data_IF_183291671358
#
_entry.id   IF_183291671358
#
_cell.length_a   1.000
_cell.length_b   1.000
_cell.length_c   1.000
_cell.angle_alpha   90.00
_cell.angle_beta   90.00
_cell.angle_gamma   90.00
#
_symmetry.space_group_name_H-M   'P 1'
#
loop_
_entity.id
_entity.type
_entity.pdbx_description
1 polymer ?
#
# COMPACT_ATOMS: atom_id res chain seq x y z
N UNK A 1 1.60 -1.14 22.29
CA UNK A 1 2.41 -0.24 21.19
C UNK A 1 1.74 -0.36 20.12
N UNK A 2 1.00 -1.78 19.34
CA UNK A 2 0.98 -1.81 18.07
C UNK A 2 -1.05 -1.45 18.19
N UNK A 3 -1.81 -1.61 19.27
CA UNK A 3 -3.02 -1.09 19.52
C UNK A 3 -3.22 0.60 19.33
N UNK A 4 -2.03 1.20 19.89
CA UNK A 4 -1.98 2.73 20.33
C UNK A 4 -1.56 3.06 18.28
N UNK A 5 -1.22 2.20 17.69
CA UNK A 5 -0.51 2.76 16.45
C UNK A 5 -1.62 2.55 15.38
N UNK A 6 -2.44 1.54 14.90
CA UNK A 6 -3.82 1.64 14.00
C UNK A 6 -5.10 2.48 15.26
N UNK A 7 -4.53 2.88 15.92
CA UNK A 7 -5.83 4.28 16.23
C UNK A 7 -5.15 5.38 15.68
N UNK A 8 -4.09 5.74 15.45
CA UNK A 8 -3.90 7.09 14.88
C UNK A 8 -4.73 7.64 13.34
N UNK A 9 -4.66 6.72 12.22
CA UNK A 9 -5.74 7.35 11.74
C UNK A 9 -6.84 7.76 11.84
N UNK A 10 -7.67 7.17 12.97
CA UNK A 10 -8.79 7.98 13.56
C UNK A 10 -8.90 8.65 14.41
N UNK A 11 -7.64 9.10 15.28
CA UNK A 11 -7.71 10.70 15.64
C UNK A 11 -7.64 11.67 14.69
N UNK A 12 -6.26 11.34 14.21
CA UNK A 12 -6.56 12.26 12.36
C UNK A 12 -7.97 12.25 11.67
N UNK A 13 -8.39 11.38 11.65
CA UNK A 13 -10.11 11.60 11.17
C UNK A 13 -11.21 12.44 11.71
N UNK A 14 -10.76 12.31 13.31
CA UNK A 14 -12.02 13.06 14.04
C UNK A 14 -11.56 14.59 14.67
N UNK A 15 -9.61 14.45 14.23
CA UNK A 15 -9.35 16.08 14.22
C UNK A 15 -9.40 16.76 12.90
N UNK A 16 -9.89 16.23 12.04
CA UNK A 16 -10.33 16.48 10.66
C UNK A 16 -11.63 16.71 10.55
N UNK A 17 -12.34 16.12 11.00
CA UNK A 17 -14.05 16.22 11.01
C UNK A 17 -14.35 17.76 11.80
N UNK A 18 -13.28 17.69 13.78
CA UNK A 18 -13.46 18.99 13.89
C UNK A 18 -13.32 20.46 13.73
N UNK A 19 -11.67 20.54 12.36
CA UNK A 19 -11.98 21.59 11.89
C UNK A 19 -12.83 21.67 10.66
N UNK A 20 -13.22 20.30 9.74
CA UNK A 20 -14.69 20.70 8.90
C UNK A 20 -15.64 21.53 9.70
N UNK A 21 -16.10 20.79 10.93
CA UNK A 21 -17.34 21.40 11.59
C UNK A 21 -16.96 23.07 11.51
N UNK A 22 -15.31 23.62 12.27
CA UNK A 22 -15.51 25.12 12.46
C UNK A 22 -15.07 25.61 10.99
N UNK A 23 -15.43 24.72 9.89
CA UNK A 23 -15.14 25.81 8.14
C UNK A 23 -13.74 25.71 8.52
N UNK A 24 -12.86 25.40 9.29
CA UNK A 24 -11.07 25.20 8.73
C UNK A 24 -10.89 24.61 7.74
N UNK A 25 -11.50 24.28 6.06
CA UNK A 25 -11.10 23.10 5.22
C UNK A 25 -9.97 22.68 5.03
N UNK A 26 -8.80 24.14 5.31
CA UNK A 26 -7.32 23.27 4.97
C UNK A 26 -6.85 22.61 5.93
N UNK A 27 -7.04 23.27 7.22
CA UNK A 27 -6.63 22.35 8.24
C UNK A 27 -7.72 20.76 8.25
N UNK A 28 -8.93 20.59 8.12
CA UNK A 28 -9.26 19.84 8.10
C UNK A 28 -9.33 18.54 6.57
N UNK A 29 -8.70 19.56 5.91
CA UNK A 29 -8.00 18.62 4.37
C UNK A 29 -6.61 17.93 4.73
N UNK A 30 -5.81 18.58 5.20
CA UNK A 30 -4.31 18.31 5.80
C UNK A 30 -4.61 16.98 6.68
N UNK A 31 -5.73 17.17 7.78
CA UNK A 31 -5.83 15.84 8.67
C UNK A 31 -6.26 14.56 8.05
N UNK A 32 -7.16 14.74 7.28
CA UNK A 32 -7.85 13.55 6.39
C UNK A 32 -6.57 12.82 5.65
N UNK A 33 -5.97 14.12 4.86
CA UNK A 33 -4.57 13.17 3.93
C UNK A 33 -3.68 12.56 4.95
N UNK A 34 -3.36 13.60 5.66
CA UNK A 34 -2.20 12.78 7.31
C UNK A 34 -3.17 11.14 7.45
N UNK A 35 -4.40 10.91 7.71
CA UNK A 35 -4.84 9.66 7.94
C UNK A 35 -5.25 8.73 7.03
N UNK A 36 -5.13 9.44 5.50
CA UNK A 36 -4.82 8.31 4.53
C UNK A 36 -3.91 7.61 4.81
N UNK A 37 -2.69 8.56 4.92
CA UNK A 37 -1.34 8.84 4.39
C UNK A 37 -0.86 7.33 5.77
N UNK A 38 -1.38 7.28 6.95
CA UNK A 38 -1.19 6.48 8.13
C UNK A 38 -1.84 5.02 7.80
N UNK A 39 -3.03 4.78 7.39
CA UNK A 39 -3.88 3.85 6.61
C UNK A 39 -3.05 3.30 5.43
N UNK A 40 -2.59 4.07 4.53
CA UNK A 40 -1.55 3.49 3.73
C UNK A 40 -0.05 2.90 4.52
N UNK A 41 0.31 3.71 5.05
CA UNK A 41 1.72 3.22 5.50
C UNK A 41 1.70 1.71 6.97
N UNK A 42 0.49 1.86 7.46
CA UNK A 42 0.13 0.73 8.32
C UNK A 42 -0.82 -0.81 8.13
N UNK A 43 -1.02 -0.91 6.41
CA UNK A 43 -1.86 -1.09 5.53
C UNK A 43 -2.86 -1.74 6.08
N UNK A 44 -3.10 -0.79 6.74
CA UNK A 44 -5.02 -1.14 7.14
C UNK A 44 -5.57 -1.64 6.02
N UNK A 45 -7.02 -1.92 6.44
CA UNK A 45 -8.25 -2.24 5.69
C UNK A 45 -8.42 -1.15 4.71
N UNK A 46 -8.65 -0.94 3.43
CA UNK A 46 -9.33 0.72 2.26
C UNK A 46 -10.31 0.57 2.79
N UNK A 47 -11.39 0.00 3.40
CA UNK A 47 -12.60 -0.37 3.96
C UNK A 47 -13.10 1.09 4.95
N UNK A 48 -11.92 1.27 5.57
CA UNK A 48 -12.22 2.46 6.51
C UNK A 48 -11.45 3.85 6.18
N UNK A 49 -11.36 3.99 4.40
CA UNK A 49 -10.99 5.16 4.11
C UNK A 49 -12.06 5.53 3.43
N UNK A 50 -13.31 5.25 3.69
CA UNK A 50 -14.69 5.92 3.14
C UNK A 50 -15.18 7.03 3.69
N UNK A 51 -14.60 6.85 5.10
CA UNK A 51 -15.47 8.33 5.63
C UNK A 51 -14.02 9.44 5.56
N UNK A 52 -13.28 9.40 5.25
CA UNK A 52 -11.72 10.02 4.94
C UNK A 52 -11.59 10.47 3.33
N UNK A 53 -12.54 9.83 2.42
CA UNK A 53 -12.11 9.92 1.11
C UNK A 53 -13.26 10.84 1.05
N UNK A 54 -15.00 10.60 1.85
CA UNK A 54 -15.96 11.17 1.39
C UNK A 54 -15.80 12.78 2.54
N UNK A 55 -15.16 12.75 3.23
CA UNK A 55 -14.47 14.14 4.14
C UNK A 55 -13.78 14.81 3.36
N UNK A 56 -12.55 14.35 2.57
CA UNK A 56 -11.91 14.95 1.22
C UNK A 56 -12.89 15.49 0.38
N UNK A 57 -13.47 14.83 -0.59
CA UNK A 57 -14.46 14.89 -1.32
C UNK A 57 -15.74 16.51 -1.24
N UNK A 58 -16.17 16.10 0.42
CA UNK A 58 -16.89 17.67 0.33
C UNK A 58 -16.26 18.78 0.73
N UNK A 59 -14.78 18.68 1.19
CA UNK A 59 -13.83 19.47 1.35
C UNK A 59 -13.50 20.62 -0.29
N UNK A 60 -13.27 19.88 -0.96
CA UNK A 60 -13.32 20.29 -2.23
C UNK A 60 -14.03 20.37 -3.04
N UNK A 61 -15.29 19.95 -2.83
CA UNK A 61 -16.39 20.53 -3.44
C UNK A 61 -17.05 21.87 -2.77
N UNK A 62 -16.49 22.10 -1.58
CA UNK A 62 -17.26 23.42 -0.73
C UNK A 62 -15.93 24.43 -1.36
N UNK A 63 -14.49 24.08 -1.92
CA UNK A 63 -13.72 24.80 -2.44
C UNK A 63 -13.98 25.05 -3.91
N UNK A 64 -14.85 24.40 -4.87
CA UNK A 64 -15.18 24.35 -6.02
C UNK A 64 -13.97 23.60 -6.93
N UNK A 65 -13.47 23.05 -6.28
CA UNK A 65 -12.06 21.92 -6.83
C UNK A 65 -12.99 20.34 -7.49
N UNK A 66 -13.93 20.63 -8.20
CA UNK A 66 -14.50 20.14 -9.03
C UNK A 66 -13.86 18.32 -9.58
N UNK A 67 -13.00 18.76 -10.13
CA UNK A 67 -12.14 17.62 -10.46
C UNK A 67 -11.46 16.82 -9.32
N UNK A 68 -10.72 17.39 -8.22
CA UNK A 68 -10.66 16.61 -7.57
C UNK A 68 -11.57 16.38 -6.43
N UNK A 69 -12.85 16.99 -6.14
CA UNK A 69 -13.60 16.18 -5.54
C UNK A 69 -14.49 15.13 -6.07
N UNK A 70 -14.97 14.94 -7.47
CA UNK A 70 -14.76 13.59 -8.42
C UNK A 70 -14.08 12.67 -8.23
N UNK A 71 -12.36 12.60 -8.08
CA UNK A 71 -11.57 11.82 -7.62
C UNK A 71 -12.09 10.93 -6.55
N UNK A 72 -12.30 11.47 -5.64
CA UNK A 72 -12.75 11.48 -4.11
C UNK A 72 -14.18 10.64 -3.86
N UNK A 73 -15.15 11.03 -4.49
CA UNK A 73 -16.48 10.43 -4.79
C UNK A 73 -15.88 9.10 -5.60
N UNK A 74 -15.68 9.37 -6.78
CA UNK A 74 -15.08 7.68 -7.33
C UNK A 74 -14.47 6.87 -6.59
N UNK A 75 -13.03 7.34 -6.29
CA UNK A 75 -13.20 6.48 -4.58
C UNK A 75 -13.57 5.93 -3.60
N UNK A 76 -14.23 6.68 -3.05
CA UNK A 76 -15.91 6.32 -2.51
C UNK A 76 -16.64 5.35 -2.92
N UNK A 77 -17.13 5.42 -4.38
CA UNK A 77 -18.10 4.38 -5.08
C UNK A 77 -17.29 3.33 -5.25
N UNK A 78 -16.30 3.28 -5.82
CA UNK A 78 -15.48 1.89 -6.05
C UNK A 78 -15.87 0.54 -4.12
N UNK A 79 -16.11 1.21 -3.08
CA UNK A 79 -15.87 0.92 -1.99
C UNK A 79 -17.53 0.48 -1.76
N UNK A 80 -18.82 1.09 -2.44
CA UNK A 80 -20.05 0.93 -1.98
C UNK A 80 -20.75 -0.05 -1.65
N UNK A 81 -20.06 -1.47 -2.01
CA UNK A 81 -20.81 -2.62 -2.13
C UNK A 81 -20.78 -2.87 -0.23
N UNK A 82 -19.39 -2.12 0.13
CA UNK A 82 -18.91 -2.79 1.41
C UNK A 82 -19.19 -2.09 2.79
N UNK A 83 -20.26 -0.57 2.25
CA UNK A 83 -21.09 0.31 3.20
C UNK A 83 -22.33 -0.34 3.98
N UNK A 84 -22.77 0.54 4.83
CA UNK A 84 -23.90 0.10 5.62
C UNK A 84 -24.67 1.24 4.62
N UNK A 85 -26.24 0.34 5.10
CA UNK A 85 -26.93 1.27 3.82
C UNK A 85 -27.54 2.41 4.37
N UNK A 86 -26.72 3.07 5.85
CA UNK A 86 -26.80 4.87 6.13
C UNK A 86 -25.77 5.25 5.10
N UNK A 87 -24.40 4.50 5.43
CA UNK A 87 -23.70 5.23 4.74
C UNK A 87 -23.95 5.21 3.21
N UNK A 88 -24.16 4.21 2.66
CA UNK A 88 -24.73 4.27 0.83
C UNK A 88 -25.64 5.44 0.97
N UNK A 89 -26.69 5.78 1.76
CA UNK A 89 -27.40 6.56 1.37
C UNK A 89 -26.90 8.10 1.94
N UNK A 90 -26.04 8.39 3.24
CA UNK A 90 -25.25 9.84 2.58
C UNK A 90 -24.54 9.75 1.52
N UNK A 91 -23.64 8.97 1.22
CA UNK A 91 -23.00 8.93 -0.01
C UNK A 91 -23.43 9.10 -1.15
N UNK A 92 -24.64 8.82 -1.95
CA UNK A 92 -25.46 8.94 -2.72
C UNK A 92 -26.11 10.58 -2.92
N UNK A 93 -26.58 10.66 -1.54
CA UNK A 93 -26.92 12.00 -1.44
C UNK A 93 -25.85 13.26 -1.56
N UNK A 94 -24.89 12.84 -1.11
CA UNK A 94 -23.43 13.94 -1.30
C UNK A 94 -22.99 14.02 -2.49
N UNK A 95 -22.72 12.95 -2.95
CA UNK A 95 -22.48 12.25 -4.46
C UNK A 95 -23.51 13.15 -5.61
N UNK A 96 -25.08 12.97 -5.12
CA UNK A 96 -25.79 13.78 -5.76
C UNK A 96 -25.88 15.20 -5.66
N UNK A 97 -25.45 15.77 -4.37
CA UNK A 97 -24.89 17.41 -4.34
C UNK A 97 -24.22 17.80 -5.63
N UNK A 98 -22.62 17.06 -5.27
CA UNK A 98 -21.83 17.05 -6.06
C UNK A 98 -22.08 17.92 -7.50
N UNK A 99 -22.73 16.69 -8.45
CA UNK A 99 -23.18 16.81 -9.37
C UNK A 99 -23.97 18.09 -9.28
N UNK A 100 -24.69 18.12 -8.71
CA UNK A 100 -26.08 19.33 -8.75
C UNK A 100 -25.10 20.99 -9.00
N UNK A 101 -24.34 21.67 -7.74
CA UNK A 101 -23.41 22.24 -7.74
C UNK A 101 -22.58 21.99 -8.60
N UNK A 102 -22.00 21.31 -9.23
CA UNK A 102 -20.98 21.16 -10.67
C UNK A 102 -22.21 21.76 -11.79
N UNK A 103 -23.42 21.44 -11.39
CA UNK A 103 -24.83 22.01 -12.79
C UNK A 103 -24.67 20.91 -14.06
N UNK A 104 -24.58 19.67 -13.43
CA UNK A 104 -25.03 18.41 -14.28
C UNK A 104 -25.51 17.89 -13.31
N UNK A 105 -27.09 18.10 -14.12
CA UNK A 105 -28.48 17.91 -13.48
C UNK A 105 -28.84 16.40 -13.60
N UNK A 106 -28.54 15.99 -15.00
CA UNK A 106 -28.62 14.84 -14.97
C UNK A 106 -28.15 13.86 -14.02
N UNK A 107 -27.08 13.81 -14.27
CA UNK A 107 -25.74 12.88 -13.19
C UNK A 107 -26.58 12.85 -11.95
N UNK A 108 -26.70 14.18 -11.59
CA UNK A 108 -27.39 14.90 -10.04
C UNK A 108 -28.62 13.67 -9.89
N UNK A 109 -29.78 14.07 -11.58
CA UNK A 109 -30.57 13.11 -11.09
C UNK A 109 -30.71 11.39 -10.60
N UNK A 110 -29.85 11.10 -11.22
CA UNK A 110 -29.08 9.78 -11.61
C UNK A 110 -28.78 9.02 -9.69
N UNK A 111 -28.20 10.11 -9.56
CA UNK A 111 -27.92 9.70 -8.10
C UNK A 111 -28.99 10.14 -7.06
N UNK A 112 -29.75 10.94 -7.25
CA UNK A 112 -30.90 10.86 -5.91
C UNK A 112 -32.00 9.67 -6.45
N UNK A 113 -31.88 9.49 -7.93
CA UNK A 113 -33.33 8.29 -7.62
C UNK A 113 -32.56 7.17 -7.38
N UNK A 114 -30.79 7.17 -7.33
CA UNK A 114 -30.20 5.42 -6.53
C UNK A 114 -30.99 6.15 -5.50
N UNK A 115 -30.18 7.22 -4.40
CA UNK A 115 -30.60 7.34 -2.79
C UNK A 115 -32.15 6.64 -2.46
N UNK A 116 -33.63 6.89 -3.62
CA UNK A 116 -34.79 7.25 -3.37
C UNK A 116 -34.83 5.73 -3.86
N UNK A 117 -34.70 4.88 -4.83
CA UNK A 117 -34.81 3.76 -4.50
C UNK A 117 -33.90 2.74 -3.53
N UNK A 118 -32.59 3.04 -3.14
CA UNK A 118 -32.28 2.08 -1.58
C UNK A 118 -33.00 2.36 -0.63
N UNK A 119 -33.24 3.83 -0.36
CA UNK A 119 -34.74 3.96 0.38
C UNK A 119 -35.96 3.35 0.70
N UNK A 120 -36.09 3.15 -0.60
CA UNK A 120 -37.70 2.18 -0.68
C UNK A 120 -37.20 0.91 -0.57
N UNK A 121 -36.15 0.26 -1.12
CA UNK A 121 -35.89 -1.21 -1.04
C UNK A 121 -35.28 -1.43 0.54
N UNK A 122 -35.25 -0.53 1.39
CA UNK A 122 -34.83 -0.78 2.50
C UNK A 122 -36.35 -0.68 3.63
N UNK A 123 -37.36 -0.26 3.30
CA UNK A 123 -38.31 0.69 4.21
C UNK A 123 -38.34 1.60 4.36
N UNK A 124 -37.14 2.27 4.23
CA UNK A 124 -37.25 3.69 4.99
C UNK A 124 -37.65 5.04 4.26
N UNK A 125 -38.71 4.74 3.52
CA UNK A 125 -39.59 6.09 3.46
C UNK A 125 -40.02 7.00 4.10
N UNK A 126 -40.54 7.04 5.07
CA UNK A 126 -41.25 7.61 6.86
C UNK A 126 -39.95 8.87 7.49
N UNK A 127 -38.80 8.18 6.52
CA UNK A 127 -37.35 8.86 7.20
C UNK A 127 -37.16 10.27 7.28
N UNK A 128 -35.95 11.06 7.84
CA UNK A 128 -35.85 12.33 7.42
C UNK A 128 -34.36 12.25 5.94
N UNK A 129 -33.92 10.93 5.49
CA UNK A 129 -32.94 10.83 4.16
C UNK A 129 -34.14 10.70 2.89
N UNK A 130 -35.61 9.96 2.87
CA UNK A 130 -36.44 9.94 2.01
C UNK A 130 -36.99 11.73 1.69
N UNK A 131 -37.46 12.48 3.12
CA UNK A 131 -37.45 13.30 2.53
C UNK A 131 -36.72 15.01 2.31
N UNK A 132 -35.27 14.53 2.35
CA UNK A 132 -34.21 15.25 1.77
C UNK A 132 -33.85 14.78 0.28
N UNK A 133 -33.90 13.64 0.15
CA UNK A 133 -33.88 12.90 -1.19
C UNK A 133 -34.68 13.54 -2.11
N UNK A 134 -36.08 13.82 -1.47
CA UNK A 134 -37.61 14.38 -2.50
C UNK A 134 -37.28 15.82 -2.72
N UNK A 135 -36.80 16.24 -1.30
CA UNK A 135 -36.28 17.81 -1.96
C UNK A 135 -35.32 18.15 -2.81
N UNK A 136 -34.22 17.19 -2.87
CA UNK A 136 -33.26 17.49 -3.75
C UNK A 136 -33.61 16.47 -5.27
N UNK A 137 -34.66 16.00 -5.40
CA UNK A 137 -35.44 15.65 -6.81
C UNK A 137 -36.07 16.52 -7.07
N UNK A 138 -36.88 17.47 -6.09
CA UNK A 138 -37.30 18.69 -6.91
C UNK A 138 -37.01 19.89 -6.85
N UNK A 139 -35.45 20.41 -6.43
CA UNK A 139 -34.25 21.20 -6.65
C UNK A 139 -33.99 20.54 -8.46
N UNK A 140 -33.29 19.27 -8.37
CA UNK A 140 -32.99 19.06 -9.93
C UNK A 140 -33.79 18.91 -10.84
N UNK A 141 -35.18 18.77 -10.58
CA UNK A 141 -36.27 18.44 -11.59
C UNK A 141 -36.26 19.95 -11.92
N UNK A 142 -36.87 21.05 -10.91
CA UNK A 142 -36.63 22.63 -11.06
C UNK A 142 -35.77 22.83 -12.02
N UNK A 143 -34.38 22.37 -11.97
CA UNK A 143 -33.23 22.88 -12.49
C UNK A 143 -33.22 22.49 -14.04
N UNK A 144 -34.08 21.14 -14.01
CA UNK A 144 -34.13 20.56 -15.46
C UNK A 144 -35.19 21.30 -16.48
N UNK A 145 -35.95 21.85 -15.80
CA UNK A 145 -37.37 22.58 -16.30
C UNK A 145 -38.42 21.67 -16.56
N UNK A 146 -38.20 20.38 -15.72
CA UNK A 146 -39.57 19.49 -15.19
C UNK A 146 -40.39 20.38 -14.01
N UNK A 147 -41.41 21.22 -14.54
CA UNK A 147 -42.02 21.98 -13.68
C UNK A 147 -43.44 20.80 -12.99
N UNK A 148 -43.90 20.31 -13.58
CA UNK A 148 -44.65 19.56 -13.06
C UNK A 148 -43.90 18.52 -11.95
N UNK A 149 -43.08 17.93 -12.64
CA UNK A 149 -42.11 17.01 -11.67
C UNK A 149 -41.65 17.60 -10.08
N UNK A 150 -41.73 18.64 -10.12
CA UNK A 150 -40.88 19.71 -9.15
C UNK A 150 -42.34 19.73 -7.99
N UNK A 151 -43.24 20.54 -8.75
CA UNK A 151 -44.71 20.33 -7.95
C UNK A 151 -44.46 18.92 -7.32
N UNK A 152 -44.97 18.16 -8.15
CA UNK A 152 -44.77 16.62 -7.49
C UNK A 152 -44.47 16.01 -5.80
N UNK A 153 -43.07 16.57 -6.52
CA UNK A 153 -42.13 16.69 -5.18
C UNK A 153 -42.39 17.11 -4.28
N UNK A 154 -42.77 18.35 -4.14
CA UNK A 154 -42.85 19.71 -3.45
C UNK A 154 -44.56 19.10 -2.49
N UNK A 155 -45.18 18.67 -2.93
CA UNK A 155 -46.53 18.35 -2.69
C UNK A 155 -46.59 16.82 -1.69
N UNK A 156 -45.04 16.22 -2.10
CA UNK A 156 -45.02 14.92 -1.29
C UNK A 156 -44.27 15.09 -0.04
N UNK A 157 -43.43 15.88 -0.01
CA UNK A 157 -42.84 16.56 1.11
C UNK A 157 -43.10 17.13 2.00
N UNK A 158 -44.92 18.55 1.78
CA UNK A 158 -45.35 19.31 2.57
C UNK A 158 -45.63 18.55 3.90
N UNK A 159 -46.07 17.10 4.19
CA UNK A 159 -47.07 16.93 5.20
C UNK A 159 -45.75 16.39 6.09
N UNK A 160 -44.32 16.43 5.63
CA UNK A 160 -43.21 15.92 6.62
C UNK A 160 -42.57 17.30 7.05
N UNK A 161 -42.72 18.25 6.06
CA UNK A 161 -42.59 19.77 5.86
C UNK A 161 -43.22 20.50 7.35
N UNK A 162 -44.40 20.06 7.71
CA UNK A 162 -45.40 21.12 8.14
C UNK A 162 -45.44 20.36 9.79
N UNK A 163 -45.39 18.88 9.81
CA UNK A 163 -44.92 18.39 11.25
C UNK A 163 -43.71 18.44 11.75
N UNK A 164 -42.78 18.80 11.24
CA UNK A 164 -41.76 19.61 11.77
C UNK A 164 -41.43 20.83 12.51
N UNK A 165 -42.08 21.10 11.85
CA UNK A 165 -42.29 22.89 12.16
C UNK A 165 -41.10 23.64 12.13
N UNK A 166 -39.88 22.97 11.61
CA UNK A 166 -38.15 23.65 11.59
C UNK A 166 -38.41 24.33 10.32
N UNK A 167 -37.80 25.41 10.86
CA UNK A 167 -37.52 26.61 10.26
C UNK A 167 -36.40 26.24 8.93
N UNK A 168 -35.69 25.42 8.77
CA UNK A 168 -34.88 25.12 8.02
C UNK A 168 -35.19 24.98 6.82
N UNK A 169 -35.91 23.23 7.66
CA UNK A 169 -37.11 22.28 6.85
C UNK A 169 -37.57 23.33 5.50
N UNK A 170 -38.47 24.29 5.91
CA UNK A 170 -38.93 25.03 5.85
C UNK A 170 -38.60 26.14 4.49
N UNK A 171 -37.46 26.80 5.01
CA UNK A 171 -36.59 27.62 4.10
C UNK A 171 -36.07 26.67 3.21
N UNK A 172 -36.05 25.42 3.22
CA UNK A 172 -35.51 24.69 1.47
C UNK A 172 -36.42 24.36 1.05
N UNK A 173 -37.61 23.90 1.39
CA UNK A 173 -39.13 23.66 0.78
C UNK A 173 -39.44 25.27 -0.10
N UNK A 174 -39.32 26.64 0.89
CA UNK A 174 -39.89 27.65 -0.36
C UNK A 174 -38.80 28.21 -1.00
N UNK A 175 -37.25 27.88 -0.91
CA UNK A 175 -36.42 28.16 -1.57
C UNK A 175 -37.01 27.50 -3.03
N UNK A 176 -37.46 26.41 -3.09
CA UNK A 176 -37.56 25.38 -4.35
C UNK A 176 -39.02 26.17 -4.88
N UNK A 177 -40.07 25.99 -3.74
CA UNK A 177 -41.29 27.09 -4.18
C UNK A 177 -41.18 28.43 -5.07
N UNK A 178 -39.87 29.33 -4.10
CA UNK A 178 -39.74 30.63 -4.90
C UNK A 178 -39.23 30.36 -6.42
N UNK A 179 -38.43 29.26 -6.80
CA UNK A 179 -37.58 28.52 -8.31
C UNK A 179 -38.81 28.66 -8.93
N UNK A 180 -39.89 27.55 -8.36
CA UNK A 180 -41.05 26.98 -9.03
C UNK A 180 -41.70 28.56 -9.93
N UNK A 181 -42.31 28.96 -8.66
CA UNK A 181 -42.92 30.56 -9.27
C UNK A 181 -42.41 31.05 -10.23
N UNK A 182 -41.28 31.56 -9.46
CA UNK A 182 -40.33 31.93 -11.15
C UNK A 182 -40.36 31.75 -12.30
N UNK A 183 -40.07 29.92 -11.85
CA UNK A 183 -39.89 29.79 -13.57
C UNK A 183 -41.35 30.13 -13.88
N UNK A 184 -42.07 29.67 -13.26
CA UNK A 184 -43.80 30.21 -13.82
C UNK A 184 -44.36 31.29 -13.84
N UNK A 185 -43.68 32.50 -13.87
CA UNK A 185 -44.07 33.43 -13.92
C UNK A 185 -44.64 33.90 -12.69
N UNK A 186 -45.33 33.45 -11.87
CA UNK A 186 -46.30 33.63 -10.74
C UNK A 186 -45.35 34.52 -9.68
N UNK A 187 -45.27 35.79 -9.72
CA UNK A 187 -44.31 36.65 -9.00
C UNK A 187 -45.37 37.01 -7.80
N UNK A 188 -46.61 36.80 -7.83
CA UNK A 188 -47.71 37.00 -6.81
C UNK A 188 -47.17 35.36 -5.17
N UNK A 189 -47.29 34.84 -6.03
CA UNK A 189 -46.55 33.54 -4.58
C UNK A 189 -45.57 33.42 -4.46
N UNK A 190 -44.36 34.09 -5.05
CA UNK A 190 -43.31 34.43 -4.22
C UNK A 190 -43.32 35.25 -3.05
N UNK A 191 -43.70 36.56 -3.72
CA UNK A 191 -44.23 37.77 -2.26
C UNK A 191 -45.11 36.77 -1.08
N UNK A 192 -46.07 35.93 -1.65
CA UNK A 192 -46.83 35.44 -0.46
C UNK A 192 -45.48 34.22 0.22
N UNK A 193 -44.99 33.54 -0.25
CA UNK A 193 -44.05 32.64 0.25
C UNK A 193 -42.46 33.82 1.04
N UNK A 194 -42.71 34.80 0.66
CA UNK A 194 -41.60 35.73 1.29
C UNK A 194 -42.27 36.47 2.47
N UNK A 195 -43.67 36.46 2.53
CA UNK A 195 -44.84 37.31 3.74
C UNK A 195 -44.50 36.04 4.71
N UNK A 196 -44.90 35.16 4.31
CA UNK A 196 -44.97 33.92 5.59
C UNK A 196 -43.63 33.77 6.54
N UNK A 197 -42.59 33.91 5.52
CA UNK A 197 -40.81 33.72 6.29
C UNK A 197 -40.28 35.36 7.12
N UNK A 198 -41.16 35.95 7.25
CA UNK A 198 -40.75 36.98 8.09
C UNK A 198 -40.28 36.86 9.49
N UNK A 199 -38.79 36.73 9.78
CA UNK A 199 -38.84 36.22 11.14
C UNK A 199 -37.90 35.54 10.81
N UNK A 200 -37.94 34.42 10.10
CA UNK A 200 -36.95 33.32 10.09
C UNK A 200 -35.72 33.56 9.97
N UNK A 201 -34.54 33.11 10.94
CA UNK A 201 -33.19 33.66 11.27
C UNK A 201 -32.00 32.61 10.25
N UNK A 202 -32.07 33.44 9.44
CA UNK A 202 -30.90 32.86 8.02
C UNK A 202 -29.91 33.24 8.65
N UNK A 203 -29.31 33.20 10.15
CA UNK A 203 -27.86 33.12 10.08
C UNK A 203 -26.90 31.90 9.92
N UNK A 204 -27.62 30.92 10.40
CA UNK A 204 -27.36 29.56 10.32
C UNK A 204 -27.70 28.73 9.26
N UNK A 205 -28.21 29.34 8.47
CA UNK A 205 -28.43 28.39 6.99
C UNK A 205 -26.87 28.71 5.94
N UNK A 206 -26.80 27.17 5.90
CA UNK A 206 -25.89 27.04 4.62
C UNK A 206 -25.51 28.38 3.48
N UNK A 207 -24.48 28.32 2.95
CA UNK A 207 -23.97 29.77 2.03
C UNK A 207 -24.63 28.93 0.82
N UNK A 208 -24.18 27.66 0.76
CA UNK A 208 -24.67 27.12 -0.72
C UNK A 208 -26.14 27.24 -1.41
N UNK A 209 -26.98 27.49 -0.20
CA UNK A 209 -28.64 27.17 0.05
C UNK A 209 -28.82 28.42 0.13
N UNK A 210 -28.38 29.59 0.45
CA UNK A 210 -28.44 30.98 0.18
C UNK A 210 -28.75 31.45 -1.07
N UNK A 211 -27.42 30.74 -1.78
CA UNK A 211 -27.04 31.16 -3.12
C UNK A 211 -27.84 30.77 -3.80
N UNK A 212 -28.44 29.41 -4.01
CA UNK A 212 -29.48 29.01 -4.75
C UNK A 212 -30.28 29.88 -4.76
N UNK A 213 -31.08 29.88 -3.67
CA UNK A 213 -32.11 31.05 -3.15
C UNK A 213 -31.87 32.38 -4.20
N UNK A 214 -30.91 32.85 -3.53
CA UNK A 214 -29.96 34.65 -4.44
C UNK A 214 -30.27 34.26 -6.07
N UNK A 215 -30.35 33.11 -6.29
CA UNK A 215 -30.07 32.93 -8.01
C UNK A 215 -31.81 33.21 -8.61
N UNK A 216 -32.78 32.76 -7.42
CA UNK A 216 -34.21 32.76 -8.32
C UNK A 216 -34.81 34.61 -7.43
N UNK A 217 -34.72 34.72 -5.95
CA UNK A 217 -34.45 35.97 -5.71
C UNK A 217 -34.28 37.08 -6.54
N UNK A 218 -33.56 37.12 -7.42
CA UNK A 218 -32.58 37.92 -7.99
C UNK A 218 -33.34 38.22 -9.39
N UNK A 219 -33.60 37.02 -9.87
CA UNK A 219 -34.82 37.11 -11.22
C UNK A 219 -36.14 37.75 -10.88
N UNK A 220 -36.67 37.38 -9.49
CA UNK A 220 -38.02 37.93 -9.09
C UNK A 220 -37.38 39.44 -8.55
N UNK A 221 -36.74 39.74 -7.96
CA UNK A 221 -36.24 41.35 -8.06
C UNK A 221 -36.10 42.16 -9.07
N UNK A 222 -35.50 41.56 -9.95
CA UNK A 222 -35.54 41.91 -11.50
C UNK A 222 -36.93 42.19 -12.28
N UNK A 223 -37.55 41.48 -12.43
CA UNK A 223 -38.88 41.65 -12.80
C UNK A 223 -39.87 42.44 -11.74
N UNK A 224 -40.08 42.94 -10.78
CA UNK A 224 -40.21 43.45 -9.64
C UNK A 224 -39.64 44.98 -9.86
N UNK A 225 -38.65 45.32 -10.57
CA UNK A 225 -37.95 46.52 -10.73
C UNK A 225 -37.17 46.85 -9.60
N UNK A 226 -36.84 46.03 -8.61
CA UNK A 226 -36.23 46.15 -7.46
C UNK A 226 -34.60 46.01 -7.55
N UNK A 227 -34.32 46.44 -8.03
CA UNK A 227 -32.60 46.14 -8.46
C UNK A 227 -31.91 46.25 -7.33
N UNK A 228 -32.21 47.49 -6.76
CA UNK A 228 -31.14 46.97 -5.04
C UNK A 228 -30.72 46.05 -4.91
N UNK A 229 -32.16 44.84 -4.25
CA UNK A 229 -31.94 43.80 -3.40
C UNK A 229 -31.58 42.79 -4.63
N UNK A 230 -31.49 42.95 -6.09
CA UNK A 230 -31.23 42.12 -6.87
C UNK A 230 -29.69 42.23 -6.69
N UNK A 231 -29.28 42.99 -6.57
CA UNK A 231 -27.67 44.17 -6.43
C UNK A 231 -26.70 43.34 -4.88
N UNK A 232 -27.91 43.38 -4.06
CA UNK A 232 -27.51 43.20 -2.96
C UNK A 232 -26.90 41.65 -2.86
N UNK A 233 -28.29 40.72 -3.09
CA UNK A 233 -28.13 39.41 -3.28
C UNK A 233 -26.47 38.70 -4.49
N UNK A 234 -26.60 39.49 -5.85
CA UNK A 234 -25.47 39.63 -6.27
C UNK A 234 -23.84 39.25 -5.57
N UNK A 235 -24.07 40.64 -4.69
CA UNK A 235 -22.98 41.46 -4.02
C UNK A 235 -22.09 40.40 -2.49
N UNK A 236 -23.70 39.39 -1.81
CA UNK A 236 -23.30 38.29 -1.04
C UNK A 236 -22.61 37.58 -1.38
N UNK A 237 -23.18 36.99 -2.78
CA UNK A 237 -22.94 35.76 -3.54
C UNK A 237 -21.37 35.86 -3.75
N UNK A 238 -21.04 37.12 -4.37
CA UNK A 238 -19.66 37.80 -5.02
C UNK A 238 -18.69 37.70 -3.79
N UNK A 239 -18.10 38.39 -2.85
CA UNK A 239 -18.26 38.35 -1.43
C UNK A 239 -17.67 36.96 -1.41
N UNK A 240 -18.88 35.96 -1.11
CA UNK A 240 -18.51 34.71 -0.61
C UNK A 240 -17.42 33.92 -1.45
N UNK A 241 -17.74 34.04 -3.25
CA UNK A 241 -17.25 33.25 -3.89
C UNK A 241 -15.66 34.01 -3.79
N UNK A 242 -15.09 35.26 -3.81
CA UNK A 242 -13.83 35.67 -3.45
C UNK A 242 -13.17 35.32 -2.35
N UNK A 243 -13.81 34.87 -1.17
CA UNK A 243 -13.54 33.78 -0.14
C UNK A 243 -12.91 32.39 0.11
N UNK A 244 -13.69 32.48 -1.19
CA UNK A 244 -13.83 30.86 -1.49
C UNK A 244 -12.32 30.68 -2.57
N UNK A 245 -12.37 31.42 -3.81
CA UNK A 245 -11.13 31.46 -4.39
C UNK A 245 -10.05 31.69 -3.33
N UNK A 246 -9.81 32.35 -2.56
CA UNK A 246 -8.90 32.53 -1.16
C UNK A 246 -8.39 31.19 -0.76
N UNK A 247 -9.06 30.73 -0.43
CA UNK A 247 -9.29 29.43 0.73
C UNK A 247 -9.05 27.92 -0.22
N UNK A 248 -9.17 28.15 -2.07
CA UNK A 248 -8.81 27.40 -2.84
C UNK A 248 -7.43 27.53 -2.75
N UNK A 249 -6.75 28.53 -3.40
CA UNK A 249 -5.23 29.33 -3.52
C UNK A 249 -4.40 28.49 -2.07
N UNK A 250 -5.12 29.01 -1.12
CA UNK A 250 -4.29 28.37 0.73
C UNK A 250 -4.29 26.95 0.36
N UNK A 251 -5.55 26.30 0.32
CA UNK A 251 -5.30 24.66 0.00
C UNK A 251 -4.60 24.16 -0.87
N UNK A 252 -4.31 24.90 -2.28
CA UNK A 252 -3.21 24.71 -2.94
C UNK A 252 -2.01 24.40 -2.66
N UNK A 253 -1.32 25.94 -2.23
CA UNK A 253 -0.13 26.25 -1.33
C UNK A 253 -0.02 25.09 -0.29
N UNK A 254 -0.98 24.73 0.55
CA UNK A 254 -0.76 23.88 1.61
C UNK A 254 -0.32 22.68 0.97
N UNK A 255 -0.92 21.98 -0.13
CA UNK A 255 -0.69 20.88 -0.54
C UNK A 255 0.41 20.33 -1.56
N UNK A 256 1.01 21.52 -1.89
CA UNK A 256 2.60 21.91 -2.86
C UNK A 256 3.67 22.20 -1.54
N UNK A 257 3.12 22.56 -0.47
CA UNK A 257 4.05 22.26 0.71
C UNK A 257 4.40 20.78 1.36
N UNK A 258 3.04 20.22 1.40
CA UNK A 258 3.14 18.96 2.47
C UNK A 258 3.70 18.35 1.44
N UNK A 259 3.35 18.18 -0.32
CA UNK A 259 4.32 17.35 -1.01
C UNK A 259 5.67 17.41 -0.98
N UNK A 260 5.76 18.86 -0.99
CA UNK A 260 7.78 19.45 -0.88
C UNK A 260 7.96 18.58 0.49
N UNK A 261 7.42 18.91 1.49
CA UNK A 261 7.61 18.33 2.99
C UNK A 261 8.14 16.56 2.81
N UNK A 262 6.98 16.14 2.26
CA UNK A 262 7.20 14.76 2.24
C UNK A 262 8.69 14.03 0.95
N UNK A 263 8.37 14.94 -0.26
CA UNK A 263 9.32 14.58 -0.92
C UNK A 263 10.99 14.88 -0.36
N UNK A 264 10.99 16.10 0.25
CA UNK A 264 12.41 16.38 0.97
C UNK A 264 12.73 15.18 2.56
N UNK A 265 11.97 14.81 3.08
CA UNK A 265 12.01 13.73 3.69
C UNK A 265 12.11 12.01 3.17
N UNK A 266 11.72 11.56 2.22
CA UNK A 266 11.64 10.98 1.54
C UNK A 266 13.26 10.59 0.74
N UNK A 267 13.74 12.00 0.15
CA UNK A 267 14.80 12.13 -0.68
C UNK A 267 16.51 12.43 1.00
N UNK A 268 16.16 12.70 2.07
CA UNK A 268 16.66 12.91 3.32
C UNK A 268 16.92 11.45 3.73
N UNK A 269 16.02 10.68 3.63
CA UNK A 269 15.92 8.98 4.12
C UNK A 269 17.04 8.19 3.45
N UNK A 270 16.73 8.36 1.91
CA UNK A 270 16.84 7.82 0.79
C UNK A 270 18.23 8.39 0.96
N UNK A 271 19.14 9.50 1.14
CA UNK A 271 20.44 9.53 0.92
C UNK A 271 20.79 8.94 2.42
N UNK A 272 20.33 9.17 3.46
CA UNK A 272 20.56 8.40 4.43
C UNK A 272 20.89 6.75 4.86
N UNK A 273 20.23 6.01 3.68
CA UNK A 273 20.38 4.62 3.69
C UNK A 273 21.58 4.80 2.45
N UNK A 274 21.59 5.62 1.63
CA UNK A 274 22.71 5.58 0.44
C UNK A 274 24.33 5.72 1.35
N UNK A 275 24.42 6.33 2.00
CA UNK A 275 25.07 6.45 3.22
C UNK A 275 25.42 5.40 3.81
N UNK A 276 24.29 4.89 4.87
CA UNK A 276 24.73 3.83 5.21
C UNK A 276 25.05 2.28 4.64
N UNK A 277 24.69 2.23 3.84
CA UNK A 277 25.17 1.05 2.89
C UNK A 277 26.43 1.70 1.94
N UNK A 278 26.99 2.45 1.24
CA UNK A 278 27.79 2.75 1.52
C UNK A 278 29.05 2.93 2.57
N UNK A 279 28.58 2.94 4.06
CA UNK A 279 29.29 2.60 5.35
C UNK A 279 29.07 1.34 5.53
N UNK A 280 28.94 0.40 4.85
CA UNK A 280 28.45 -0.84 5.19
C UNK A 280 29.60 -1.54 3.90
N UNK A 281 29.26 -1.27 2.87
CA UNK A 281 30.23 -1.62 2.12
C UNK A 281 31.89 -1.54 2.11
N UNK A 282 32.34 -0.74 2.90
CA UNK A 282 33.30 0.27 2.96
C UNK A 282 33.59 -0.82 4.10
N UNK A 283 33.20 -1.11 5.22
CA UNK A 283 33.84 -1.80 6.39
C UNK A 283 33.80 -3.56 5.90
N UNK A 284 32.69 -4.05 4.81
CA UNK A 284 33.05 -5.10 4.15
C UNK A 284 34.04 -5.31 3.27
N UNK A 285 34.48 -4.16 2.70
CA UNK A 285 35.88 -4.23 1.72
C UNK A 285 37.09 -4.21 2.95
N UNK A 286 36.76 -3.36 4.03
CA UNK A 286 37.92 -3.29 5.09
C UNK A 286 38.33 -4.39 5.36
N UNK A 287 37.32 -5.24 5.81
CA UNK A 287 36.97 -6.28 6.35
C UNK A 287 37.82 -7.46 6.01
N UNK A 288 37.04 -7.55 4.25
CA UNK A 288 38.02 -8.04 3.55
C UNK A 288 38.82 -8.28 3.32
N UNK A 289 39.51 -6.78 2.88
CA UNK A 289 41.50 -6.82 3.21
C UNK A 289 41.90 -6.76 4.08
N UNK A 290 41.55 -6.85 5.40
CA UNK A 290 42.04 -7.43 6.37
C UNK A 290 42.09 -8.78 6.50
N UNK A 291 41.10 -9.62 6.39
CA UNK A 291 41.37 -10.70 5.99
C UNK A 291 41.97 -11.69 5.49
N UNK A 292 42.09 -11.15 3.82
CA UNK A 292 42.84 -11.68 2.70
C UNK A 292 44.20 -10.68 3.41
N UNK A 293 44.51 -10.57 3.66
CA UNK A 293 45.42 -9.91 4.03
C UNK A 293 46.55 -10.81 5.02
N UNK A 294 45.53 -11.45 6.09
CA UNK A 294 46.00 -12.16 7.29
C UNK A 294 45.93 -13.93 6.94
N UNK A 295 45.41 -13.95 5.56
CA UNK A 295 45.39 -15.30 4.82
C UNK A 295 46.86 -14.99 4.31
N UNK A 296 46.95 -14.43 3.41
CA UNK A 296 47.78 -14.20 2.68
C UNK A 296 49.73 -14.66 3.70
N UNK A 297 49.47 -13.37 5.30
CA UNK A 297 50.48 -13.75 5.66
C UNK A 297 50.46 -15.14 6.33
N UNK A 298 49.40 -15.70 6.68
CA UNK A 298 49.30 -17.35 6.98
C UNK A 298 49.65 -18.18 5.85
N UNK A 299 49.65 -17.91 5.13
CA UNK A 299 50.19 -18.45 4.03
C UNK A 299 51.76 -18.55 3.69
N UNK A 300 52.17 -17.32 3.78
CA UNK A 300 53.00 -16.88 3.68
C UNK A 300 54.25 -17.84 5.21
N UNK A 301 53.55 -17.67 6.36
CA UNK A 301 54.03 -18.23 6.94
C UNK A 301 53.90 -19.35 7.30
N UNK A 302 53.01 -20.13 6.57
CA UNK A 302 53.04 -21.92 6.47
C UNK A 302 53.86 -22.22 5.69
N UNK A 303 54.15 -21.21 4.14
CA UNK A 303 55.30 -21.80 3.29
C UNK A 303 56.54 -21.43 3.85
N UNK A 304 56.88 -20.66 4.86
CA UNK A 304 57.53 -20.52 5.55
C UNK A 304 58.02 -21.65 6.59
N UNK A 305 57.30 -21.95 7.11
CA UNK A 305 57.27 -23.38 8.11
C UNK A 305 57.58 -24.81 7.08
N UNK A 306 57.18 -24.58 5.90
CA UNK A 306 57.62 -25.66 4.91
C UNK A 306 58.31 -26.08 4.54
N UNK A 307 59.02 -24.81 4.15
CA UNK A 307 60.70 -24.47 3.42
C UNK A 307 61.51 -24.98 5.14
N UNK A 308 61.31 -24.52 6.17
CA UNK A 308 62.08 -24.31 7.00
C UNK A 308 62.01 -26.06 7.48
N UNK A 309 60.79 -26.58 7.93
CA UNK A 309 60.85 -28.36 7.79
C UNK A 309 61.50 -28.97 6.56
N UNK A 310 61.31 -28.34 4.99
CA UNK A 310 61.82 -29.46 4.33
C UNK A 310 63.51 -29.21 4.10
N UNK A 311 64.10 -28.01 4.90
CA UNK A 311 65.25 -27.86 4.92
C UNK A 311 65.80 -28.31 6.20
N UNK A 312 65.13 -28.98 6.96
CA UNK A 312 65.70 -29.70 8.34
C UNK A 312 65.28 -31.28 7.77
N UNK A 313 64.28 -31.39 7.29
CA UNK A 313 64.30 -33.06 6.44
C UNK A 313 65.27 -32.95 5.37
N UNK A 314 65.60 -32.35 4.53
CA UNK A 314 67.44 -32.39 3.78
C UNK A 314 67.99 -32.45 4.60
N UNK A 315 68.40 -31.55 5.39
CA UNK A 315 69.37 -32.07 6.26
C UNK A 315 69.67 -33.19 7.33
N UNK A 316 68.35 -33.48 7.38
CA UNK A 316 68.14 -35.34 8.27
C UNK A 316 68.71 -36.14 7.17
N UNK A 317 67.41 -35.92 6.19
CA UNK A 317 67.90 -37.06 5.23
C UNK A 317 69.21 -36.91 4.46
N UNK A 318 70.01 -35.87 5.01
CA UNK A 318 71.37 -35.92 3.81
C UNK A 318 72.02 -36.22 5.51
N UNK A 319 72.18 -36.30 6.82
CA UNK A 319 72.89 -36.58 7.92
C UNK A 319 72.50 -38.15 7.83
N UNK A 320 71.30 -38.85 7.34
CA UNK A 320 70.28 -39.84 7.59
C UNK A 320 70.67 -40.81 5.84
N UNK A 321 71.01 -40.17 4.88
CA UNK A 321 72.37 -40.58 3.66
C UNK A 321 73.19 -40.69 3.92
N UNK A 322 73.98 -40.00 4.72
CA UNK A 322 75.12 -40.06 5.61
C UNK A 322 75.42 -41.95 6.17
N UNK A 323 74.43 -42.11 7.50
CA UNK A 323 74.16 -42.70 7.77
C UNK A 323 73.74 -44.13 7.70
N UNK A 324 73.16 -44.44 6.63
CA UNK A 324 71.70 -45.77 6.05
C UNK A 324 72.27 -45.60 4.48
N UNK A 325 73.13 -45.83 4.02
CA UNK A 325 73.44 -46.21 2.96
C UNK A 325 72.19 -47.57 3.04
N UNK A 326 70.93 -47.86 2.95
CA UNK A 326 70.03 -48.96 2.36
C UNK A 326 68.53 -48.81 3.15
N UNK A 327 67.58 -48.47 2.27
CA UNK A 327 66.63 -49.02 2.08
C UNK A 327 65.16 -48.72 1.89
N UNK A 328 65.01 -48.62 1.09
CA UNK A 328 63.72 -48.15 -0.04
C UNK A 328 62.56 -48.59 0.79
N UNK A 329 61.62 -48.16 1.33
CA UNK A 329 60.15 -48.21 1.38
C UNK A 329 59.25 -46.58 0.90
N UNK A 330 58.96 -46.92 -0.14
CA UNK A 330 57.83 -45.93 -0.73
C UNK A 330 56.42 -46.31 -0.07
N UNK A 331 55.84 -45.65 0.62
CA UNK A 331 54.60 -45.75 0.65
C UNK A 331 53.69 -45.53 -0.30
N UNK A 332 53.33 -45.85 -1.13
CA UNK A 332 52.56 -45.11 -2.83
C UNK A 332 51.01 -44.78 -2.27
N UNK A 333 50.36 -43.92 -3.16
CA UNK A 333 49.01 -44.25 -2.68
C UNK A 333 48.48 -45.38 -3.34
N UNK A 334 48.74 -45.70 -4.03
CA UNK A 334 48.35 -47.49 -4.46
C UNK A 334 48.04 -48.26 -3.13
N UNK A 335 49.16 -48.62 -2.11
CA UNK A 335 49.15 -48.92 -1.03
C UNK A 335 47.89 -48.63 -0.37
N UNK A 336 47.58 -47.27 0.08
CA UNK A 336 46.70 -47.33 0.89
C UNK A 336 45.20 -47.65 -0.08
N UNK A 337 45.14 -47.72 -1.41
CA UNK A 337 44.10 -48.06 -2.09
C UNK A 337 44.04 -49.47 -1.94
N UNK A 338 45.28 -50.20 -1.71
CA UNK A 338 45.21 -52.54 -1.80
C UNK A 338 45.18 -51.86 -0.10
N UNK A 339 45.36 -51.41 0.79
CA UNK A 339 44.69 -51.82 2.04
C UNK A 339 43.63 -51.74 2.13
N UNK A 340 42.91 -50.40 1.45
CA UNK A 340 41.26 -50.19 1.68
C UNK A 340 40.66 -50.97 0.86
N UNK A 341 40.74 -51.57 -0.44
CA UNK A 341 39.96 -52.89 -1.02
C UNK A 341 40.50 -54.24 -0.60
N UNK A 342 41.88 -54.08 0.39
CA UNK A 342 41.76 -55.52 0.94
C UNK A 342 40.92 -55.81 2.04
N UNK A 343 40.81 -54.76 2.73
CA UNK A 343 40.01 -54.36 3.86
C UNK A 343 38.30 -54.73 3.63
N UNK A 344 38.19 -54.69 2.48
CA UNK A 344 36.55 -54.50 1.16
C UNK A 344 36.36 -55.83 1.10
N UNK A 345 37.31 -56.77 1.07
CA UNK A 345 37.26 -58.15 0.66
C UNK A 345 37.06 -59.00 1.39
N UNK A 346 37.24 -58.60 2.95
CA UNK A 346 37.12 -59.77 4.09
C UNK A 346 36.19 -58.89 4.97
N UNK A 347 35.25 -57.89 4.70
CA UNK A 347 34.14 -57.42 5.77
C UNK A 347 32.88 -58.03 5.31
N UNK A 348 32.17 -57.95 6.58
CA UNK A 348 30.71 -58.48 5.78
C UNK A 348 30.07 -57.74 5.10
N UNK A 349 29.15 -58.52 4.36
CA UNK A 349 28.53 -58.01 3.09
C UNK A 349 27.99 -56.33 3.07
N UNK A 350 27.61 -56.07 4.04
CA UNK A 350 27.28 -54.82 3.95
C UNK A 350 28.31 -53.40 4.42
N UNK A 351 29.27 -53.62 5.08
CA UNK A 351 30.29 -53.28 5.84
C UNK A 351 31.16 -52.87 4.64
N UNK A 352 30.76 -53.67 3.64
CA UNK A 352 31.57 -54.00 2.38
C UNK A 352 31.00 -53.33 1.79
N UNK A 353 29.97 -53.03 1.63
CA UNK A 353 28.95 -51.95 0.41
C UNK A 353 29.30 -50.83 1.06
N UNK A 354 29.22 -50.57 2.25
CA UNK A 354 29.06 -49.03 2.68
C UNK A 354 30.74 -48.63 2.33
N UNK A 355 32.18 -49.36 3.03
CA UNK A 355 33.20 -49.03 2.60
C UNK A 355 33.66 -48.75 1.27
N UNK A 356 32.89 -49.29 0.12
CA UNK A 356 32.64 -49.04 -1.48
C UNK A 356 32.74 -48.02 -1.95
N UNK A 357 31.01 -47.37 -1.07
CA UNK A 357 30.62 -46.18 -1.76
C UNK A 357 31.11 -44.94 -1.12
N UNK A 358 31.80 -45.04 0.25
CA UNK A 358 32.83 -44.03 1.03
C UNK A 358 34.01 -43.94 -0.07
N UNK A 359 35.11 -45.29 -0.53
CA UNK A 359 35.86 -44.82 -1.24
C UNK A 359 35.62 -44.34 -2.42
N UNK A 360 34.38 -44.64 -3.06
CA UNK A 360 33.89 -43.68 -4.62
C UNK A 360 33.52 -42.47 -4.67
N UNK A 361 33.33 -41.53 -2.79
CA UNK A 361 33.07 -40.86 -2.76
C UNK A 361 34.64 -40.01 -3.01
N UNK A 362 34.94 -40.37 -2.17
CA UNK A 362 36.57 -39.89 -1.92
C UNK A 362 37.44 -39.59 -3.10
N UNK A 363 36.99 -40.69 -3.71
CA UNK A 363 37.55 -40.67 -5.09
C UNK A 363 37.14 -39.61 -6.36
N UNK A 364 36.30 -39.27 -6.36
CA UNK A 364 35.19 -38.19 -7.02
C UNK A 364 35.17 -37.17 -6.50
N UNK A 365 35.55 -36.86 -5.05
CA UNK A 365 35.93 -35.69 -4.85
C UNK A 365 37.70 -35.17 -4.94
N UNK A 366 38.47 -35.73 -4.94
CA UNK A 366 39.41 -36.19 -4.99
C UNK A 366 39.99 -35.56 -6.64
N UNK A 367 39.06 -35.89 -7.35
CA UNK A 367 38.99 -35.69 -8.91
C UNK A 367 38.53 -34.50 -9.15
N UNK A 368 37.67 -34.13 -8.33
CA UNK A 368 36.40 -32.84 -8.86
C UNK A 368 37.58 -31.71 -8.15
N UNK A 369 38.11 -31.75 -7.18
CA UNK A 369 38.89 -30.61 -6.28
C UNK A 369 39.86 -30.50 -7.09
N UNK A 370 40.66 -31.13 -7.65
CA UNK A 370 41.57 -30.95 -8.69
C UNK A 370 41.48 -29.69 -10.08
N UNK A 371 40.54 -29.63 -9.80
CA UNK A 371 39.80 -28.98 -11.63
C UNK A 371 39.26 -27.93 -11.02
N UNK A 372 40.18 -26.54 -11.73
CA UNK A 372 39.20 -25.30 -11.50
C UNK A 372 38.03 -24.47 -12.14
N UNK A 373 37.42 -25.09 -12.85
CA UNK A 373 36.27 -25.68 -13.13
C UNK A 373 35.31 -26.80 -13.93
N UNK A 374 34.31 -27.59 -13.38
CA UNK A 374 33.60 -28.57 -13.86
C UNK A 374 32.50 -28.18 -14.49
N UNK A 375 31.99 -28.87 -15.12
CA UNK A 375 30.55 -29.01 -16.11
C UNK A 375 29.68 -29.04 -14.70
N UNK A 376 28.38 -28.37 -14.63
CA UNK A 376 27.64 -28.49 -13.96
C UNK A 376 26.65 -29.90 -13.68
N UNK A 377 26.97 -30.60 -14.44
CA UNK A 377 26.64 -31.94 -14.88
C UNK A 377 27.05 -33.16 -13.62
N UNK A 378 28.50 -33.05 -13.86
CA UNK A 378 29.79 -33.09 -13.00
C UNK A 378 29.09 -33.18 -11.72
N UNK A 379 29.09 -32.09 -11.31
CA UNK A 379 29.04 -31.14 -10.20
C UNK A 379 27.56 -31.76 -9.48
N UNK A 380 26.47 -31.61 -10.22
CA UNK A 380 25.38 -32.23 -9.91
C UNK A 380 25.54 -33.65 -9.75
N UNK A 381 26.28 -34.71 -10.10
CA UNK A 381 26.46 -35.94 -10.41
C UNK A 381 27.12 -36.24 -9.00
N UNK A 382 28.52 -35.22 -8.33
CA UNK A 382 28.82 -35.19 -7.15
C UNK A 382 27.99 -35.17 -6.02
N UNK A 383 26.89 -34.04 -6.25
CA UNK A 383 26.07 -33.55 -5.02
C UNK A 383 25.17 -34.96 -5.03
N UNK A 384 24.43 -35.52 -5.79
CA UNK A 384 23.36 -36.57 -5.83
C UNK A 384 24.17 -37.74 -4.87
N UNK A 385 25.62 -37.84 -5.00
CA UNK A 385 26.06 -39.19 -4.35
C UNK A 385 26.40 -38.85 -3.19
N UNK A 386 26.90 -37.35 -2.68
CA UNK A 386 27.09 -36.74 -1.50
C UNK A 386 26.11 -37.05 -0.52
N UNK A 387 24.60 -36.37 -1.37
CA UNK A 387 23.46 -36.33 -0.72
C UNK A 387 22.81 -37.93 -0.29
N UNK A 388 22.89 -39.09 -1.11
CA UNK A 388 22.82 -40.03 -1.00
C UNK A 388 23.54 -40.84 0.42
N UNK A 389 24.86 -40.26 0.17
CA UNK A 389 25.40 -41.10 1.83
C UNK A 389 25.10 -39.80 3.39
N UNK A 390 24.78 -38.79 2.98
CA UNK A 390 24.31 -38.26 4.41
C UNK A 390 22.79 -38.64 4.53
N UNK A 391 21.89 -38.80 3.35
CA UNK A 391 20.85 -39.58 4.00
C UNK A 391 21.06 -41.18 4.43
N UNK A 392 22.09 -42.19 4.17
CA UNK A 392 22.19 -43.28 4.83
C UNK A 392 22.40 -42.91 6.23
N UNK A 393 23.27 -41.80 6.27
CA UNK A 393 23.48 -41.53 7.93
C UNK A 393 22.82 -40.41 9.01
N UNK A 394 21.84 -39.60 8.41
CA UNK A 394 20.77 -39.27 8.62
C UNK A 394 19.44 -40.04 8.59
N UNK A 395 18.96 -40.41 9.93
CA UNK A 395 17.62 -41.27 10.46
C UNK A 395 16.20 -40.74 9.47
N UNK A 396 16.44 -39.73 9.68
CA UNK A 396 15.46 -38.66 8.81
C UNK A 396 15.33 -38.88 7.28
N UNK A 397 14.19 -39.27 6.82
CA UNK A 397 13.92 -39.37 5.65
C UNK A 397 13.38 -37.91 4.89
N UNK A 398 14.28 -37.38 4.21
CA UNK A 398 14.42 -35.79 3.61
C UNK A 398 14.48 -35.81 2.12
N UNK A 399 13.01 -35.16 1.42
CA UNK A 399 13.37 -35.54 -0.04
C UNK A 399 13.80 -34.26 -0.48
N UNK A 400 14.95 -35.14 -1.58
CA UNK A 400 15.99 -34.02 -2.12
C UNK A 400 15.36 -33.83 -3.36
N UNK A 401 15.33 -32.54 -4.44
CA UNK A 401 14.89 -32.58 -5.47
C UNK A 401 15.72 -31.74 -6.36
N UNK A 402 16.56 -31.64 -7.88
CA UNK A 402 17.01 -30.95 -8.41
C UNK A 402 16.30 -30.46 -9.38
N UNK A 403 15.83 -29.24 -9.57
CA UNK A 403 15.03 -28.60 -10.70
C UNK A 403 15.82 -28.20 -11.47
N UNK A 404 16.04 -28.58 -12.94
CA UNK A 404 16.61 -27.67 -13.51
C UNK A 404 15.91 -26.89 -15.52
N UNK A 405 16.29 -26.36 -15.11
CA UNK A 405 15.65 -24.93 -16.17
C UNK A 405 15.30 -25.93 -17.38
N UNK A 406 14.77 -25.91 -18.22
CA UNK A 406 14.84 -27.05 -19.98
C UNK A 406 15.42 -26.22 -20.43
N UNK A 407 15.87 -24.75 -20.60
CA UNK A 407 17.14 -24.51 -21.27
C UNK A 407 18.57 -24.47 -20.38
N UNK A 408 18.70 -25.45 -19.87
CA UNK A 408 20.05 -25.33 -19.33
C UNK A 408 21.03 -26.46 -19.86
N UNK A 409 21.53 -26.44 -20.45
CA UNK A 409 22.68 -27.41 -20.84
C UNK A 409 23.59 -27.69 -19.67
N UNK A 410 23.68 -28.60 -18.99
CA UNK A 410 24.15 -29.23 -17.78
C UNK A 410 26.12 -29.78 -18.30
N UNK A 411 25.99 -30.44 -19.27
CA UNK A 411 26.80 -31.12 -19.71
C UNK A 411 28.09 -29.57 -20.33
N UNK A 412 27.21 -28.71 -21.04
CA UNK A 412 27.75 -27.36 -21.73
C UNK A 412 28.16 -25.93 -20.21
N UNK A 413 27.46 -26.11 -19.31
CA UNK A 413 27.64 -25.08 -18.27
C UNK A 413 29.12 -25.01 -17.78
N UNK A 414 30.15 -24.51 -17.30
CA UNK A 414 30.79 -24.84 -16.48
C UNK A 414 30.88 -23.76 -15.19
N UNK A 415 31.14 -24.23 -14.11
CA UNK A 415 31.05 -23.31 -13.05
C UNK A 415 32.45 -23.76 -12.15
N UNK A 416 32.68 -22.82 -11.16
CA UNK A 416 33.70 -23.18 -10.43
C UNK A 416 33.16 -24.80 -9.51
N UNK A 417 34.75 -25.53 -9.61
CA UNK A 417 34.43 -26.55 -8.53
C UNK A 417 34.35 -26.34 -7.30
N UNK A 418 33.64 -27.49 -6.99
CA UNK A 418 32.81 -27.68 -5.55
C UNK A 418 31.75 -26.13 -5.32
N UNK A 419 31.62 -25.65 -6.39
CA UNK A 419 30.55 -24.42 -5.78
C UNK A 419 29.06 -24.63 -5.40
N UNK A 420 28.36 -25.82 -6.02
CA UNK A 420 27.25 -26.36 -5.43
C UNK A 420 27.43 -27.19 -4.06
N UNK A 421 28.60 -28.11 -4.17
CA UNK A 421 28.85 -28.96 -3.40
C UNK A 421 29.13 -27.77 -2.11
N UNK A 422 29.39 -27.18 -2.20
CA UNK A 422 29.66 -26.44 -0.87
C UNK A 422 28.54 -25.58 -0.03
N UNK A 423 27.76 -25.28 -0.85
CA UNK A 423 26.69 -24.61 -0.82
C UNK A 423 25.75 -25.99 -0.16
N UNK A 424 25.07 -26.94 -0.70
CA UNK A 424 24.74 -28.32 -0.17
C UNK A 424 25.01 -28.86 0.88
N UNK A 425 26.78 -28.44 1.11
CA UNK A 425 27.02 -29.47 2.65
C UNK A 425 27.14 -28.06 3.67
N UNK A 426 27.08 -26.71 3.55
CA UNK A 426 26.21 -25.98 4.32
C UNK A 426 25.16 -25.95 4.82
N UNK A 427 23.88 -26.60 3.79
CA UNK A 427 22.60 -26.55 4.11
C UNK A 427 22.33 -28.10 4.80
N UNK A 428 23.29 -28.51 4.79
CA UNK A 428 23.15 -29.79 5.61
C UNK A 428 23.96 -29.90 7.13
N UNK A 429 25.11 -29.17 6.83
CA UNK A 429 25.76 -28.61 8.21
C UNK A 429 24.94 -27.68 9.20
N UNK A 430 24.19 -26.44 8.39
CA UNK A 430 23.88 -25.55 9.38
C UNK A 430 22.04 -25.85 9.22
N UNK A 431 21.44 -26.29 8.32
CA UNK A 431 20.07 -26.58 8.08
C UNK A 431 19.73 -27.94 8.82
N UNK A 432 20.26 -29.10 8.03
CA UNK A 432 19.40 -30.35 8.62
C UNK A 432 20.21 -31.02 9.74
N UNK A 433 21.23 -30.36 10.35
CA UNK A 433 22.03 -30.95 11.66
C UNK A 433 22.10 -30.79 12.45
N UNK A 434 20.89 -29.19 12.43
CA UNK A 434 21.09 -28.03 13.21
C UNK A 434 19.74 -28.49 14.11
N UNK A 435 18.60 -28.92 13.38
CA UNK A 435 17.66 -28.81 14.11
C UNK A 435 17.48 -30.51 14.57
N UNK A 436 18.71 -31.46 14.86
CA UNK A 436 18.60 -32.63 15.34
C UNK A 436 19.23 -32.49 16.88
N UNK A 437 19.44 -30.94 17.38
CA UNK A 437 19.81 -30.36 18.74
C UNK A 437 18.91 -29.64 19.87
N UNK A 438 17.74 -29.39 19.07
CA UNK A 438 16.79 -28.94 19.83
C UNK A 438 15.70 -29.54 20.76
N UNK A 439 15.82 -30.81 20.20
CA UNK A 439 14.59 -31.52 21.49
C UNK A 439 15.51 -32.35 22.61
N UNK A 440 16.38 -31.94 23.23
CA UNK A 440 16.29 -32.37 24.77
C UNK A 440 16.29 -31.27 25.60
#
# INVERSE_FOLDING_TARGET
>A
ESNLQSQRPLVCANLADAYLFKNRLVEAAAWYRRALFLVDSLELPKQDNVTLYMGLATIYQQLNDWKTSLRYYQQTEACMKSMSVGMQAYFLNNYGNYYYYAKDYEASLRKFVALKNLLEKHHMQDNFDMFICKVNLADVYLNLNRLDSTAHYLDEVEPFASRTNDALITYYCNTIRIGLAVKRGNMAEVKSVLDTEKGIDTANIAFTMRQVRNNYLRRYYESTGNYRMAYDNLREDMRKNDSLEHNRINMRASEIMERFTQDTLKLHHSLELERKNADIQQAHATTFAVVSAALVLALIFALWILRTRKRDLQTKMNIMKLRLGSARNRISPHFVFNVLNNKIVHSEQQEAHELQELTRLIRANLDISCQLAVTLGEELDFVNQYVKVEQQLLSDDFDFHIHIAPDVYINKVKIPSMFVQILVENAFVHGLRAVSYTHL
#
